data_IF_266074766916
#
_entry.id   IF_266074766916
#
_cell.length_a   1.000
_cell.length_b   1.000
_cell.length_c   1.000
_cell.angle_alpha   90.00
_cell.angle_beta   90.00
_cell.angle_gamma   90.00
#
_symmetry.space_group_name_H-M   'P 1'
#
loop_
_entity.id
_entity.type
_entity.pdbx_description
1 polymer ?
#
# COMPACT_ATOMS: atom_id res chain seq x y z
N UNK A 1 46.02 14.83 5.92
CA UNK A 1 44.95 13.79 5.58
C UNK A 1 43.51 13.68 6.37
N UNK A 2 42.91 14.26 6.63
CA UNK A 2 41.72 14.42 7.74
C UNK A 2 40.78 13.52 6.28
N UNK A 3 40.69 12.03 7.32
CA UNK A 3 39.51 11.61 6.82
C UNK A 3 38.48 12.08 6.85
N UNK A 4 37.68 12.23 5.69
CA UNK A 4 36.11 12.94 5.54
C UNK A 4 35.79 11.37 6.07
N UNK A 5 35.26 11.35 7.49
CA UNK A 5 34.12 9.91 7.75
C UNK A 5 33.29 10.45 6.53
N UNK A 6 32.86 10.10 5.79
CA UNK A 6 31.51 10.63 5.18
C UNK A 6 30.63 9.15 5.81
N UNK A 7 29.95 9.75 7.11
CA UNK A 7 28.90 9.13 7.35
C UNK A 7 27.64 8.99 6.93
N UNK A 8 27.31 7.73 5.70
CA UNK A 8 26.41 7.86 4.82
C UNK A 8 25.60 7.62 5.50
N UNK A 9 24.54 8.35 5.29
CA UNK A 9 23.65 8.05 6.29
C UNK A 9 22.56 6.71 5.63
N UNK A 10 22.76 5.79 6.79
CA UNK A 10 21.71 5.13 6.75
C UNK A 10 20.20 5.51 6.47
N UNK A 11 20.20 5.42 4.91
CA UNK A 11 18.84 5.94 4.40
C UNK A 11 17.86 4.91 4.71
N UNK A 12 17.10 4.91 5.67
CA UNK A 12 15.96 3.82 5.73
C UNK A 12 14.97 3.99 4.84
N UNK A 13 15.15 3.07 3.41
CA UNK A 13 13.88 3.29 2.72
C UNK A 13 13.11 2.42 2.60
N UNK A 14 11.71 1.72 2.07
CA UNK A 14 10.95 0.91 2.32
C UNK A 14 10.93 1.11 0.77
N UNK A 15 10.66 -0.19 0.65
CA UNK A 15 10.37 -0.58 -0.98
C UNK A 15 8.27 -0.49 -0.43
N UNK A 16 8.37 0.20 -1.47
CA UNK A 16 6.37 0.01 -1.73
C UNK A 16 6.05 -0.15 -2.80
N UNK A 17 4.92 -0.87 -3.15
CA UNK A 17 4.10 -1.30 -4.18
C UNK A 17 3.21 -0.27 -4.32
N UNK A 18 2.86 0.01 -5.58
CA UNK A 18 2.09 0.86 -5.81
C UNK A 18 0.68 0.84 -6.69
N UNK A 19 -0.20 0.57 -7.10
CA UNK A 19 -1.30 0.13 -7.43
C UNK A 19 -2.27 0.68 -7.18
N UNK A 20 -3.29 0.64 -8.48
CA UNK A 20 -4.64 1.33 -8.54
C UNK A 20 -6.18 1.09 -8.08
N UNK A 21 -7.32 1.79 -7.57
CA UNK A 21 -8.44 1.37 -7.67
C UNK A 21 -8.79 2.55 -8.29
N UNK A 22 -9.65 2.14 -9.12
CA UNK A 22 -10.25 3.32 -9.62
C UNK A 22 -9.73 4.62 -10.52
N UNK A 23 -9.62 5.85 -9.73
CA UNK A 23 -8.85 6.53 -10.20
C UNK A 23 -7.75 6.90 -9.20
N UNK A 24 -7.93 5.95 -8.41
CA UNK A 24 -7.08 6.46 -7.38
C UNK A 24 -5.80 5.57 -7.12
N UNK A 25 -4.88 6.33 -6.23
CA UNK A 25 -3.11 5.41 -6.33
C UNK A 25 -3.18 5.53 -4.87
N UNK A 26 -2.96 3.87 -4.74
CA UNK A 26 -2.48 3.25 -3.22
C UNK A 26 -1.19 3.13 -3.31
N UNK A 27 -0.72 3.02 -2.30
CA UNK A 27 1.28 2.18 -1.38
C UNK A 27 0.41 1.01 -0.84
N UNK A 28 0.99 0.36 -0.59
CA UNK A 28 1.47 -1.01 0.43
C UNK A 28 3.16 -1.04 0.80
N UNK A 29 3.68 -1.75 1.87
CA UNK A 29 4.66 -2.38 1.55
C UNK A 29 4.81 -3.39 0.95
N UNK A 30 5.88 -3.86 0.25
CA UNK A 30 6.32 -4.43 -0.68
C UNK A 30 6.33 -5.94 -0.29
N UNK A 31 6.81 -5.99 0.99
CA UNK A 31 7.15 -7.45 1.44
C UNK A 31 5.53 -7.87 2.16
N UNK A 32 4.53 -6.78 2.31
CA UNK A 32 3.42 -7.88 2.17
C UNK A 32 3.08 -8.34 1.37
N UNK A 33 3.05 -8.14 0.08
CA UNK A 33 2.57 -8.95 -1.61
C UNK A 33 3.86 -10.25 -1.43
N UNK A 34 2.85 -11.02 -1.22
CA UNK A 34 3.41 -12.84 -1.83
C UNK A 34 3.58 -12.61 -3.27
N UNK A 35 2.47 -12.12 -4.10
CA UNK A 35 2.50 -12.07 -5.38
C UNK A 35 1.14 -11.27 -5.84
N UNK A 36 1.08 -11.27 -7.06
CA UNK A 36 0.08 -10.81 -8.00
C UNK A 36 -0.37 -11.37 -8.98
N UNK A 37 -1.77 -11.78 -9.01
CA UNK A 37 -2.64 -12.55 -9.68
C UNK A 37 -3.63 -11.89 -10.76
N UNK A 38 -4.27 -12.99 -11.21
CA UNK A 38 -5.07 -12.54 -11.88
C UNK A 38 -6.52 -12.84 -10.85
N UNK A 39 -7.39 -11.59 -10.87
CA UNK A 39 -8.21 -11.57 -10.05
C UNK A 39 -9.50 -12.94 -9.81
N UNK A 40 -10.52 -13.27 -9.09
CA UNK A 40 -11.33 -14.43 -9.23
C UNK A 40 -12.41 -13.50 -8.70
N UNK A 41 -13.22 -14.25 -8.77
CA UNK A 41 -14.94 -13.35 -8.34
C UNK A 41 -15.00 -13.33 -6.66
N UNK A 42 -14.67 -14.10 -6.10
CA UNK A 42 -14.56 -14.16 -4.78
C UNK A 42 -13.37 -13.23 -4.11
N UNK A 43 -12.26 -12.80 -4.93
CA UNK A 43 -11.70 -11.66 -4.35
C UNK A 43 -11.72 -10.72 -3.55
N UNK A 44 -11.60 -10.34 -2.68
CA UNK A 44 -12.01 -9.22 -1.71
C UNK A 44 -12.20 -8.01 -2.64
N UNK A 45 -13.04 -7.10 -2.50
CA UNK A 45 -13.39 -5.92 -2.50
C UNK A 45 -13.43 -4.75 -1.47
N UNK A 46 -12.72 -3.21 -1.51
CA UNK A 46 -12.86 -2.78 -0.28
C UNK A 46 -13.76 -1.69 -0.89
N UNK A 47 -15.03 -1.36 -0.65
CA UNK A 47 -15.94 -0.09 -1.22
C UNK A 47 -14.90 1.30 -1.05
N UNK A 48 -14.80 1.23 0.21
CA UNK A 48 -13.52 2.61 0.64
C UNK A 48 -12.40 2.91 0.01
N UNK A 49 -11.85 1.82 -0.92
CA UNK A 49 -10.44 2.13 -1.85
C UNK A 49 -11.22 2.48 -3.05
N UNK A 50 -12.74 2.75 -2.91
CA UNK A 50 -13.04 3.62 -4.82
C UNK A 50 -13.57 2.10 -5.29
N UNK A 51 -14.63 2.53 -6.46
CA UNK A 51 -15.01 1.72 -6.89
C UNK A 51 -14.04 0.93 -8.52
N UNK A 52 -13.93 -0.24 -8.47
CA UNK A 52 -12.94 -0.85 -9.58
C UNK A 52 -13.02 -0.58 -10.88
N UNK A 53 -12.58 -0.53 -11.81
CA UNK A 53 -13.13 0.14 -13.22
C UNK A 53 -12.97 -1.29 -14.22
N UNK A 54 -11.84 -2.18 -13.68
CA UNK A 54 -11.73 -3.44 -14.61
C UNK A 54 -11.29 -4.61 -13.37
N UNK A 55 -10.37 -4.38 -12.10
CA UNK A 55 -10.64 -5.44 -11.23
C UNK A 55 -9.73 -6.47 -11.43
N UNK A 56 -9.17 -6.46 -12.32
CA UNK A 56 -8.64 -7.94 -13.89
C UNK A 56 -7.37 -8.22 -12.70
N UNK A 57 -7.00 -7.72 -11.70
CA UNK A 57 -5.63 -8.37 -10.56
C UNK A 57 -5.83 -8.34 -9.32
N UNK A 58 -5.24 -9.09 -8.92
CA UNK A 58 -5.53 -9.27 -7.28
C UNK A 58 -3.85 -9.19 -6.28
N UNK A 59 -3.69 -8.43 -5.58
CA UNK A 59 -2.58 -8.10 -4.53
C UNK A 59 -2.34 -9.95 -3.71
N UNK A 60 -1.50 -10.96 -3.23
CA UNK A 60 -1.80 -12.08 -2.59
C UNK A 60 -0.86 -11.17 -1.22
N UNK A 61 -1.44 -11.62 0.41
CA UNK A 61 -0.83 -11.56 1.21
C UNK A 61 -1.41 -12.06 1.95
N UNK A 62 -0.54 -12.42 3.18
CA UNK A 62 -0.80 -13.61 4.14
C UNK A 62 -1.85 -13.04 4.78
N UNK A 63 -2.70 -13.55 5.21
CA UNK A 63 -3.72 -13.68 6.41
C UNK A 63 -3.75 -14.66 7.37
N UNK A 64 -4.37 -14.44 8.79
CA UNK A 64 -4.19 -15.70 9.77
C UNK A 64 -5.34 -16.39 9.65
N UNK A 65 -6.43 -16.65 8.25
CA UNK A 65 -6.70 -17.55 7.80
C UNK A 65 -6.67 -18.67 6.57
N UNK A 66 -5.23 -18.05 6.00
CA UNK A 66 -5.25 -18.18 4.77
C UNK A 66 -4.44 -17.20 4.11
N UNK A 67 -4.21 -17.09 2.23
CA UNK A 67 -4.05 -16.17 1.73
C UNK A 67 -5.22 -14.74 1.76
N UNK A 68 -4.73 -13.53 1.81
CA UNK A 68 -5.82 -12.43 1.35
C UNK A 68 -5.51 -12.17 0.39
N UNK A 69 -6.56 -12.05 -0.54
CA UNK A 69 -6.61 -11.47 -2.32
C UNK A 69 -7.48 -10.48 -2.33
N UNK A 70 -6.53 -9.00 -2.80
CA UNK A 70 -7.25 -7.68 -3.01
C UNK A 70 -7.32 -7.43 -4.30
N UNK A 71 -8.72 -7.30 -4.73
CA UNK A 71 -8.70 -7.11 -6.50
C UNK A 71 -8.17 -5.04 -6.72
N UNK A 72 -7.52 -5.24 -7.79
CA UNK A 72 -6.82 -3.57 -7.98
C UNK A 72 -6.91 -4.00 -9.23
N UNK A 73 -6.99 -2.52 -9.87
CA UNK A 73 -7.05 -2.23 -11.22
C UNK A 73 -5.83 -2.65 -12.33
N UNK A 74 -4.77 -1.86 -11.40
CA UNK A 74 -3.65 -2.18 -12.33
C UNK A 74 -2.19 -2.05 -11.02
N UNK A 75 -1.18 -2.56 -11.54
CA UNK A 75 0.11 -2.51 -10.31
C UNK A 75 0.77 -1.77 -11.42
N UNK A 76 1.25 -1.07 -10.45
CA UNK A 76 2.67 0.55 -10.95
C UNK A 76 4.03 0.51 -10.66
N UNK A 77 3.89 -0.49 -9.94
CA UNK A 77 5.46 -1.26 -9.74
C UNK A 77 5.93 -1.31 -8.20
N UNK A 78 7.08 -1.93 -8.05
CA UNK A 78 7.79 -1.27 -6.80
C UNK A 78 8.50 -0.36 -6.78
N UNK A 79 8.85 0.73 -5.90
CA UNK A 79 9.87 1.29 -5.63
C UNK A 79 10.49 1.63 -4.09
N UNK A 80 11.86 2.16 -3.79
CA UNK A 80 12.13 2.26 -2.80
C UNK A 80 11.84 3.59 -2.39
N UNK A 81 11.19 4.32 -1.27
CA UNK A 81 10.78 5.62 -0.46
C UNK A 81 11.37 5.30 0.49
N UNK A 82 12.16 6.57 0.69
CA UNK A 82 12.66 7.11 2.04
C UNK A 82 11.62 7.27 3.11
N UNK A 83 11.79 6.79 4.10
CA UNK A 83 11.40 6.96 5.34
C UNK A 83 10.99 8.64 5.87
N UNK A 84 11.70 9.34 5.18
CA UNK A 84 11.41 10.99 5.69
C UNK A 84 10.33 11.51 4.48
N UNK A 85 9.89 10.65 3.92
CA UNK A 85 9.36 11.37 2.68
C UNK A 85 7.63 10.77 3.01
N UNK A 86 7.54 9.64 3.91
CA UNK A 86 6.33 9.30 4.32
C UNK A 86 5.46 9.92 5.65
N UNK A 87 4.36 10.03 5.48
CA UNK A 87 3.81 11.19 6.43
C UNK A 87 2.44 10.22 7.25
N UNK A 88 2.78 10.04 8.51
CA UNK A 88 1.34 9.68 9.22
C UNK A 88 0.46 10.84 9.29
N UNK A 89 -0.71 10.22 9.05
CA UNK A 89 -1.83 10.80 9.13
C UNK A 89 -2.48 10.95 10.79
N UNK A 90 -2.98 12.48 10.52
CA UNK A 90 -3.29 12.76 12.30
C UNK A 90 -4.41 12.54 12.66
N UNK A 91 -4.81 11.85 13.79
CA UNK A 91 -5.62 10.96 14.13
C UNK A 91 -7.08 11.64 13.86
N UNK A 92 -7.25 13.18 13.51
CA UNK A 92 -8.61 13.70 13.55
C UNK A 92 -8.87 13.99 12.10
N UNK A 93 -7.81 13.08 11.24
CA UNK A 93 -8.15 13.11 9.68
C UNK A 93 -9.72 12.10 9.77
N UNK A 94 -10.27 11.34 10.36
CA UNK A 94 -10.93 10.30 10.13
C UNK A 94 -10.44 8.99 9.02
N UNK A 95 -9.52 8.87 9.08
CA UNK A 95 -8.87 8.13 8.07
C UNK A 95 -9.18 6.68 8.85
N UNK A 96 -9.75 5.52 7.54
CA UNK A 96 -10.11 4.29 7.22
C UNK A 96 -8.65 3.90 8.36
N UNK A 97 -9.08 2.67 9.36
CA UNK A 97 -8.32 1.78 10.03
C UNK A 97 -7.20 0.56 9.27
N UNK A 98 -7.10 0.79 8.34
CA UNK A 98 -6.23 0.42 7.22
C UNK A 98 -5.60 1.24 6.51
N UNK A 99 -5.23 2.53 6.97
CA UNK A 99 -4.95 3.68 6.62
C UNK A 99 -3.60 3.86 7.33
N UNK A 100 -2.19 3.98 6.83
CA UNK A 100 -1.09 3.72 7.54
C UNK A 100 -0.35 5.30 7.53
N UNK A 101 -0.54 5.70 6.81
CA UNK A 101 -0.24 6.97 6.20
C UNK A 101 -0.42 7.78 4.47
N UNK A 102 0.30 8.81 4.66
CA UNK A 102 0.58 9.22 3.00
C UNK A 102 1.48 9.26 2.59
N UNK A 103 1.75 9.46 1.29
CA UNK A 103 2.93 9.82 0.91
C UNK A 103 2.80 10.62 -0.54
N UNK A 104 3.93 11.89 -0.69
CA UNK A 104 3.70 12.92 -2.15
C UNK A 104 4.46 12.48 -3.39
N UNK A 105 3.86 11.76 -4.19
CA UNK A 105 4.79 11.52 -5.20
C UNK A 105 4.91 12.47 -6.24
N UNK A 106 5.49 13.24 -6.35
CA UNK A 106 5.35 14.46 -7.42
C UNK A 106 4.35 15.27 -6.74
N UNK A 107 4.12 15.61 -5.67
CA UNK A 107 2.54 16.06 -5.26
C UNK A 107 2.02 15.94 -5.54
N UNK A 108 1.36 14.17 -5.91
CA UNK A 108 0.61 13.72 -6.09
C UNK A 108 0.14 12.83 -4.56
N UNK A 109 -0.94 12.81 -3.75
CA UNK A 109 -1.02 12.04 -2.86
C UNK A 109 -1.53 10.72 -3.25
N UNK A 110 -0.62 10.12 -2.11
CA UNK A 110 -0.69 8.25 -2.54
C UNK A 110 -0.73 7.97 -1.05
N UNK A 111 -2.04 7.60 -0.89
CA UNK A 111 -2.51 6.79 0.19
C UNK A 111 -1.64 5.26 0.80
N UNK A 112 -1.31 5.55 1.56
CA UNK A 112 -0.27 4.21 2.27
C UNK A 112 -1.37 3.48 3.69
N UNK A 113 -1.54 1.94 3.08
CA UNK A 113 -2.15 1.07 3.65
C UNK A 113 -1.98 -0.01 4.13
N UNK A 114 -2.08 -0.61 4.55
CA UNK A 114 -2.03 -2.26 5.09
C UNK A 114 -3.29 -2.93 4.68
N UNK A 115 -2.69 -3.99 4.12
CA UNK A 115 -2.91 -5.15 3.58
C UNK A 115 -4.04 -5.89 4.80
N UNK A 116 -3.22 -6.35 5.33
CA UNK A 116 -4.04 -6.97 6.60
C UNK A 116 -5.39 -6.46 7.13
N UNK A 117 -4.71 -5.06 7.47
CA UNK A 117 -5.92 -4.22 8.28
C UNK A 117 -7.40 -3.41 7.07
N UNK A 118 -6.92 -3.79 5.99
CA UNK A 118 -8.32 -4.11 5.13
C UNK A 118 -8.85 -4.89 5.28
N UNK A 119 -8.39 -6.81 5.45
CA UNK A 119 -9.09 -7.51 5.70
C UNK A 119 -9.75 -7.35 6.59
N UNK A 120 -9.24 -7.55 7.66
CA UNK A 120 -10.17 -6.74 8.96
C UNK A 120 -11.24 -5.74 8.77
N UNK A 121 -11.09 -4.67 8.57
CA UNK A 121 -12.33 -4.02 8.33
C UNK A 121 -13.30 -4.18 7.38
N UNK A 122 -13.35 -5.42 6.93
CA UNK A 122 -14.18 -5.41 5.72
C UNK A 122 -15.30 -6.78 6.75
N UNK A 123 -14.59 -7.70 8.23
CA UNK A 123 -15.65 -8.88 8.74
C UNK A 123 -16.06 -7.91 10.01
N UNK A 124 -15.98 -6.63 9.84
CA UNK A 124 -16.28 -5.80 11.06
C UNK A 124 -17.91 -5.22 10.99
N UNK A 125 -18.67 -5.69 10.05
CA UNK A 125 -19.99 -5.46 9.48
C UNK A 125 -21.13 -6.25 10.53
#
# INVERSE_FOLDING_TARGET
MIYDEEVSPSFDEVDVLFFEVGDVVYGTDASQVLRIERSLPDDLMVPELGALRRGNRALVFDAPEGEGHLKVDAIRGVRPVPIRDLRRLPPVAGAASYTVGVFLDQERPVMLIDLLETLNAQGRH
#
